data_IF_095627751510
#
_entry.id   IF_095627751510
#
_cell.length_a   1.000
_cell.length_b   1.000
_cell.length_c   1.000
_cell.angle_alpha   90.00
_cell.angle_beta   90.00
_cell.angle_gamma   90.00
#
_symmetry.space_group_name_H-M   'P 1'
#
loop_
_entity.id
_entity.type
_entity.pdbx_description
1 polymer ?
#
# COMPACT_ATOMS: atom_id res chain seq x y z
N UNK A 1 -31.30 -12.81 11.87
CA UNK A 1 -30.31 -12.25 10.81
C UNK A 1 -30.47 -12.47 9.54
N UNK A 2 -30.85 -11.00 8.73
CA UNK A 2 -31.20 -11.51 7.48
C UNK A 2 -30.18 -12.18 6.44
N UNK A 3 -30.18 -12.93 5.58
CA UNK A 3 -29.25 -13.61 5.09
C UNK A 3 -28.90 -12.88 4.03
N UNK A 4 -27.62 -12.11 4.37
CA UNK A 4 -26.81 -10.93 3.75
C UNK A 4 -26.95 -11.83 1.91
N UNK A 5 -27.32 -11.17 1.22
CA UNK A 5 -27.69 -11.27 0.22
C UNK A 5 -25.98 -11.46 -1.06
N UNK A 6 -25.22 -12.66 -1.46
CA UNK A 6 -24.54 -12.68 -1.83
C UNK A 6 -24.41 -11.56 -3.13
N UNK A 7 -23.48 -10.16 -3.08
CA UNK A 7 -22.99 -9.45 -3.96
C UNK A 7 -22.89 -10.74 -5.26
N UNK A 8 -23.58 -9.62 -6.94
CA UNK A 8 -23.15 -10.39 -7.70
C UNK A 8 -22.11 -10.19 -8.24
N UNK A 9 -21.51 -9.05 -7.62
CA UNK A 9 -20.06 -8.61 -8.01
C UNK A 9 -19.12 -9.52 -7.62
N UNK A 10 -19.37 -10.12 -6.10
CA UNK A 10 -18.20 -10.88 -5.41
C UNK A 10 -18.09 -12.28 -6.00
N UNK A 11 -19.47 -12.63 -6.19
CA UNK A 11 -19.52 -13.99 -7.07
C UNK A 11 -19.24 -14.18 -8.29
N UNK A 12 -19.49 -12.81 -9.28
CA UNK A 12 -18.37 -12.93 -10.54
C UNK A 12 -17.07 -12.85 -10.48
N UNK A 13 -16.93 -11.97 -9.46
CA UNK A 13 -15.07 -11.92 -9.13
C UNK A 13 -14.43 -13.21 -8.47
N UNK A 14 -15.34 -14.47 -7.78
CA UNK A 14 -14.78 -15.39 -7.20
C UNK A 14 -14.88 -16.08 -8.30
N UNK A 15 -15.93 -16.35 -9.48
CA UNK A 15 -15.64 -17.21 -10.31
C UNK A 15 -15.10 -16.79 -11.26
N UNK A 16 -14.45 -15.42 -11.51
CA UNK A 16 -13.04 -14.80 -12.60
C UNK A 16 -12.05 -15.61 -11.72
N UNK A 17 -12.07 -15.22 -10.69
CA UNK A 17 -10.06 -15.67 -9.81
C UNK A 17 -10.21 -17.42 -10.21
N UNK A 18 -11.39 -18.25 -10.43
CA UNK A 18 -11.55 -19.98 -10.47
C UNK A 18 -11.19 -20.00 -11.88
N UNK A 19 -11.53 -19.05 -13.02
CA UNK A 19 -11.80 -19.30 -14.53
C UNK A 19 -10.34 -19.26 -14.45
N UNK A 20 -9.66 -17.89 -14.13
CA UNK A 20 -8.28 -17.20 -14.50
C UNK A 20 -6.98 -18.32 -13.92
N UNK A 21 -7.13 -19.26 -12.79
CA UNK A 21 -6.59 -20.08 -12.88
C UNK A 21 -6.70 -21.21 -12.94
N UNK A 22 -7.86 -21.74 -13.94
CA UNK A 22 -8.11 -22.87 -14.68
C UNK A 22 -7.22 -22.50 -16.07
N UNK A 23 -7.58 -21.15 -16.22
CA UNK A 23 -6.63 -20.97 -17.97
C UNK A 23 -5.28 -20.90 -17.84
N UNK A 24 -4.99 -20.30 -16.41
CA UNK A 24 -3.14 -20.22 -16.54
C UNK A 24 -2.69 -21.45 -16.69
N UNK A 25 -3.54 -22.89 -15.77
CA UNK A 25 -2.66 -24.03 -15.73
C UNK A 25 -2.95 -24.66 -17.50
N UNK A 26 -3.69 -24.23 -18.46
CA UNK A 26 -3.74 -24.38 -19.84
C UNK A 26 -2.47 -23.50 -20.25
N UNK A 27 -2.59 -22.64 -20.36
CA UNK A 27 -1.73 -21.71 -21.40
C UNK A 27 -0.26 -21.81 -20.70
N UNK A 28 0.29 -22.07 -19.39
CA UNK A 28 1.83 -22.57 -19.05
C UNK A 28 1.77 -24.00 -19.23
N UNK A 29 0.64 -25.11 -19.86
CA UNK A 29 1.20 -25.99 -20.18
C UNK A 29 1.60 -26.42 -21.93
N UNK A 30 1.59 -25.05 -22.60
CA UNK A 30 1.98 -24.36 -23.96
C UNK A 30 3.16 -23.81 -24.30
N UNK A 31 3.37 -22.67 -23.42
CA UNK A 31 4.56 -21.80 -22.89
C UNK A 31 4.43 -20.78 -22.25
N UNK A 32 5.50 -20.58 -21.28
CA UNK A 32 5.37 -19.98 -19.88
C UNK A 32 5.15 -18.45 -20.41
N UNK A 33 5.98 -18.12 -21.19
CA UNK A 33 6.21 -16.42 -21.49
C UNK A 33 5.21 -16.09 -22.55
N UNK A 34 4.33 -16.94 -23.15
CA UNK A 34 3.26 -16.85 -23.41
C UNK A 34 1.66 -17.03 -22.56
N UNK A 35 2.25 -17.56 -21.25
CA UNK A 35 1.42 -17.35 -20.43
C UNK A 35 1.36 -16.52 -19.60
N UNK A 36 2.69 -16.01 -19.34
CA UNK A 36 2.38 -14.64 -18.88
C UNK A 36 2.30 -13.15 -19.38
N UNK A 37 2.38 -13.32 -20.78
CA UNK A 37 1.74 -12.32 -21.51
C UNK A 37 -0.18 -12.31 -21.69
N UNK A 38 -0.88 -13.70 -21.59
CA UNK A 38 -1.73 -14.00 -22.12
C UNK A 38 -2.29 -13.75 -20.37
N UNK A 39 -2.25 -14.03 -19.59
CA UNK A 39 -1.97 -13.90 -17.99
C UNK A 39 -2.46 -12.35 -17.68
N UNK A 40 -1.35 -11.59 -18.16
CA UNK A 40 -1.65 -9.88 -18.21
C UNK A 40 -2.90 -9.27 -18.43
N UNK A 41 -3.32 -9.73 -19.85
CA UNK A 41 -4.77 -9.43 -20.73
C UNK A 41 -5.52 -10.06 -19.75
N UNK A 42 -5.54 -11.34 -19.29
CA UNK A 42 -6.71 -11.57 -18.43
C UNK A 42 -7.15 -11.32 -16.77
N UNK A 43 -6.07 -10.66 -16.69
CA UNK A 43 -5.91 -9.62 -15.61
C UNK A 43 -6.61 -8.34 -15.69
N UNK A 44 -7.25 -8.08 -16.56
CA UNK A 44 -8.27 -6.79 -16.98
C UNK A 44 -9.34 -7.29 -16.79
N UNK A 45 -10.15 -7.99 -16.92
CA UNK A 45 -11.39 -8.35 -16.41
C UNK A 45 -11.46 -8.49 -14.73
N UNK A 46 -10.54 -9.21 -13.72
CA UNK A 46 -10.12 -9.13 -12.75
C UNK A 46 -10.29 -7.95 -11.98
N UNK A 47 -9.18 -7.01 -12.56
CA UNK A 47 -9.28 -4.99 -12.30
C UNK A 47 -10.72 -4.99 -12.24
N UNK A 48 -11.42 -4.63 -13.56
CA UNK A 48 -12.75 -4.28 -13.98
C UNK A 48 -13.78 -4.75 -12.71
N UNK A 49 -13.51 -5.92 -12.09
CA UNK A 49 -14.56 -6.47 -10.93
C UNK A 49 -14.68 -6.50 -9.75
N UNK A 50 -12.91 -5.67 -9.58
CA UNK A 50 -12.56 -5.06 -8.32
C UNK A 50 -13.21 -3.62 -8.21
N UNK A 51 -13.82 -3.19 -6.97
CA UNK A 51 -14.24 -2.10 -6.55
C UNK A 51 -13.06 -0.65 -6.80
N UNK A 52 -12.86 0.31 -7.21
CA UNK A 52 -12.26 1.05 -7.57
C UNK A 52 -13.21 2.71 -7.42
N UNK A 53 -12.05 3.67 -7.10
CA UNK A 53 -12.61 4.99 -7.23
C UNK A 53 -13.20 5.66 -8.89
N UNK A 54 -14.42 6.56 -8.27
CA UNK A 54 -14.98 7.06 -10.16
C UNK A 54 -13.56 7.29 -11.15
N UNK A 55 -12.61 6.98 -11.91
CA UNK A 55 -11.58 7.68 -12.58
C UNK A 55 -11.10 6.41 -13.46
N UNK A 56 -11.79 5.77 -14.02
CA UNK A 56 -11.71 4.82 -14.85
C UNK A 56 -10.65 5.11 -16.17
N UNK A 57 -10.08 5.90 -16.77
CA UNK A 57 -8.93 6.73 -17.92
C UNK A 57 -7.72 6.20 -16.72
N UNK A 58 -7.44 6.80 -15.90
CA UNK A 58 -6.53 7.03 -14.74
C UNK A 58 -5.80 5.74 -14.38
N UNK A 59 -7.04 4.80 -13.78
CA UNK A 59 -6.84 3.84 -13.53
C UNK A 59 -6.37 3.03 -14.78
N UNK A 60 -7.01 2.96 -15.78
CA UNK A 60 -6.69 1.55 -17.09
C UNK A 60 -5.20 2.37 -17.35
N UNK A 61 -4.46 3.52 -17.51
CA UNK A 61 -3.42 3.73 -17.50
C UNK A 61 -2.47 3.51 -16.36
N UNK A 62 -2.80 3.72 -14.71
CA UNK A 62 -1.95 2.98 -13.82
C UNK A 62 -2.19 1.68 -13.77
N UNK A 63 -2.54 0.60 -14.20
CA UNK A 63 -2.94 -0.69 -14.28
C UNK A 63 -1.76 -0.93 -15.76
N UNK A 64 -2.05 -0.44 -16.62
CA UNK A 64 -1.18 -0.87 -17.84
C UNK A 64 0.23 -0.70 -17.22
N UNK A 65 0.39 0.54 -16.80
CA UNK A 65 1.86 1.07 -16.25
C UNK A 65 2.62 0.10 -15.77
N UNK A 66 1.42 -0.20 -14.61
CA UNK A 66 1.97 -1.94 -13.86
C UNK A 66 2.42 -2.83 -14.53
N UNK A 67 1.16 -3.07 -15.59
CA UNK A 67 1.65 -4.71 -16.11
C UNK A 67 2.72 -4.35 -16.84
N UNK A 68 3.02 -2.94 -17.88
CA UNK A 68 4.45 -3.21 -18.44
C UNK A 68 5.88 -2.78 -17.50
N UNK A 69 5.73 -2.66 -15.90
CA UNK A 69 6.83 -2.51 -15.48
C UNK A 69 7.13 -3.91 -15.26
N UNK A 70 5.76 -4.96 -14.92
CA UNK A 70 5.59 -6.13 -14.47
C UNK A 70 6.58 -6.55 -15.72
N UNK A 71 6.06 -6.67 -16.82
CA UNK A 71 6.77 -7.55 -17.96
C UNK A 71 7.99 -6.84 -17.94
N UNK A 72 8.86 -5.78 -17.89
CA UNK A 72 9.85 -5.29 -17.78
C UNK A 72 10.80 -6.04 -16.50
N UNK A 73 10.36 -6.35 -15.54
CA UNK A 73 10.93 -6.86 -14.61
C UNK A 73 10.58 -7.99 -14.71
N UNK A 74 10.09 -8.86 -15.35
CA UNK A 74 9.82 -10.77 -15.62
C UNK A 74 10.82 -10.82 -16.55
N UNK A 75 11.14 -10.14 -17.90
CA UNK A 75 12.14 -10.09 -18.68
C UNK A 75 13.37 -10.14 -18.18
N UNK A 76 13.89 -8.81 -17.12
CA UNK A 76 14.93 -8.72 -16.72
C UNK A 76 15.75 -9.00 -15.27
N UNK A 77 14.59 -9.37 -14.59
CA UNK A 77 15.14 -9.84 -12.84
C UNK A 77 14.72 -11.42 -12.94
N UNK A 78 15.64 -12.21 -12.93
CA UNK A 78 15.58 -13.63 -12.20
C UNK A 78 14.94 -13.46 -11.03
N UNK A 79 13.78 -14.54 -11.30
CA UNK A 79 12.68 -14.35 -9.77
C UNK A 79 13.76 -14.86 -8.48
N UNK A 80 15.10 -15.95 -8.68
CA UNK A 80 15.90 -16.52 -8.24
C UNK A 80 16.97 -15.25 -7.49
N UNK A 81 16.93 -14.28 -7.56
CA UNK A 81 17.80 -12.91 -7.44
C UNK A 81 19.11 -13.63 -6.44
N UNK A 82 18.34 -14.51 -5.26
CA UNK A 82 18.89 -14.39 -4.06
C UNK A 82 19.20 -15.48 -2.83
N UNK A 83 19.57 -15.69 -1.72
CA UNK A 83 19.49 -17.10 -1.31
C UNK A 83 18.14 -17.70 -0.70
N UNK A 84 17.69 -16.12 -0.34
CA UNK A 84 16.33 -16.80 0.32
C UNK A 84 15.25 -16.79 -1.00
N UNK A 85 15.28 -16.07 -2.22
CA UNK A 85 14.34 -16.35 -3.02
C UNK A 85 14.72 -18.07 -3.58
N UNK A 86 16.07 -18.80 -3.70
CA UNK A 86 16.32 -19.61 -4.14
C UNK A 86 15.43 -21.06 -3.14
N UNK A 87 15.63 -20.80 -1.68
CA UNK A 87 15.81 -21.76 -0.90
C UNK A 87 13.71 -22.09 -0.60
N UNK A 88 13.34 -20.43 -0.82
CA UNK A 88 11.43 -20.63 -0.60
C UNK A 88 11.06 -21.19 -2.07
N UNK A 89 11.90 -21.12 -2.99
CA UNK A 89 11.97 -21.67 -4.53
C UNK A 89 12.38 -23.53 -4.14
N UNK A 90 13.34 -24.33 -3.68
CA UNK A 90 13.81 -25.32 -3.29
C UNK A 90 12.69 -26.17 -2.31
N UNK A 91 12.14 -25.08 -1.65
CA UNK A 91 10.92 -25.80 -0.77
C UNK A 91 9.79 -26.34 -1.81
N UNK A 92 9.38 -25.74 -2.80
CA UNK A 92 8.50 -25.93 -3.67
C UNK A 92 8.38 -26.75 -4.69
N UNK A 93 9.59 -27.06 -4.71
CA UNK A 93 10.14 -27.85 -5.59
C UNK A 93 10.78 -29.54 -5.06
N UNK A 94 11.32 -29.98 -3.97
CA UNK A 94 11.68 -30.54 -3.15
C UNK A 94 10.30 -31.92 -3.21
N UNK A 95 9.55 -31.05 -2.66
CA UNK A 95 8.17 -32.37 -2.21
C UNK A 95 6.91 -32.16 -3.00
N UNK A 96 6.94 -33.46 -3.76
CA UNK A 96 6.05 -34.16 -4.79
C UNK A 96 5.26 -33.77 -4.42
N UNK A 97 4.18 -34.13 -3.53
CA UNK A 97 2.96 -33.33 -3.23
C UNK A 97 2.50 -32.83 -1.67
N UNK A 98 1.72 -31.81 -1.80
CA UNK A 98 1.46 -31.20 -0.45
C UNK A 98 1.16 -32.23 0.77
N UNK A 99 0.56 -33.75 0.45
CA UNK A 99 0.99 -34.17 1.46
C UNK A 99 1.75 -34.56 2.37
N UNK A 100 3.15 -34.34 1.53
CA UNK A 100 4.59 -34.54 2.11
C UNK A 100 5.20 -33.73 3.07
N UNK A 101 5.04 -32.64 2.42
CA UNK A 101 5.27 -30.84 3.05
C UNK A 101 4.59 -30.80 4.38
N UNK A 102 3.30 -30.74 4.20
CA UNK A 102 2.26 -30.05 5.51
C UNK A 102 2.75 -31.64 6.91
N UNK A 103 3.63 -32.47 7.29
CA UNK A 103 4.14 -32.82 7.80
C UNK A 103 5.38 -32.34 8.56
N UNK A 104 6.09 -31.84 7.28
CA UNK A 104 7.34 -31.29 7.25
C UNK A 104 7.17 -30.20 8.33
N UNK A 105 6.16 -28.79 7.65
CA UNK A 105 5.98 -27.45 8.01
C UNK A 105 5.26 -27.82 9.15
N UNK A 106 4.59 -28.59 9.76
CA UNK A 106 4.04 -29.00 10.82
C UNK A 106 4.92 -29.18 11.98
N UNK A 107 6.15 -29.90 11.67
CA UNK A 107 7.13 -30.25 12.45
C UNK A 107 8.01 -28.88 12.97
N UNK A 108 8.20 -28.13 11.91
CA UNK A 108 8.69 -26.93 11.93
C UNK A 108 8.60 -25.88 13.19
N UNK A 109 7.03 -25.59 12.69
CA UNK A 109 6.05 -25.20 13.52
C UNK A 109 5.86 -25.46 14.86
N UNK A 110 6.14 -26.95 15.37
CA UNK A 110 6.10 -27.66 16.57
C UNK A 110 7.49 -27.48 17.41
N UNK A 111 8.56 -27.61 15.95
CA UNK A 111 10.26 -27.60 17.07
C UNK A 111 10.49 -26.27 16.82
N UNK A 112 10.42 -25.49 16.56
CA UNK A 112 10.94 -24.21 16.06
C UNK A 112 10.35 -22.77 15.80
N UNK A 113 8.85 -23.05 16.65
CA UNK A 113 8.19 -21.69 16.34
C UNK A 113 8.50 -20.29 16.93
N UNK A 114 9.36 -20.36 17.52
CA UNK A 114 10.39 -19.38 18.19
C UNK A 114 11.42 -18.66 17.26
N UNK A 115 11.96 -19.71 16.26
CA UNK A 115 13.31 -19.29 15.78
C UNK A 115 12.65 -19.86 13.98
N UNK A 116 11.21 -19.39 13.95
CA UNK A 116 11.13 -20.11 12.26
C UNK A 116 11.88 -19.15 11.14
N UNK A 117 12.27 -20.04 10.51
CA UNK A 117 13.15 -19.32 9.59
C UNK A 117 11.42 -19.02 8.38
N UNK A 118 11.20 -17.93 8.20
CA UNK A 118 9.93 -18.39 7.37
C UNK A 118 9.64 -18.89 6.42
N UNK A 119 10.93 -20.19 6.18
CA UNK A 119 10.53 -20.76 4.65
C UNK A 119 8.99 -21.96 5.21
N UNK A 120 9.32 -22.81 5.84
CA UNK A 120 8.20 -23.33 6.25
C UNK A 120 6.61 -22.99 6.00
N UNK A 121 6.65 -21.23 6.39
CA UNK A 121 4.97 -20.79 6.65
C UNK A 121 5.09 -20.21 4.77
N UNK A 122 6.55 -19.92 4.39
CA UNK A 122 6.18 -19.72 2.73
C UNK A 122 5.56 -20.72 2.19
N UNK A 123 5.93 -22.04 1.99
CA UNK A 123 5.02 -23.07 1.31
C UNK A 123 4.17 -23.08 1.52
N UNK A 124 3.06 -23.05 2.56
CA UNK A 124 1.69 -23.09 2.96
C UNK A 124 0.85 -22.34 1.96
N UNK A 125 1.10 -21.39 1.48
CA UNK A 125 0.76 -21.00 0.22
C UNK A 125 1.12 -21.12 -1.09
N UNK A 126 2.11 -20.89 -1.27
CA UNK A 126 2.42 -20.89 -2.63
C UNK A 126 2.91 -22.38 -2.90
N UNK A 127 3.00 -23.43 -2.19
CA UNK A 127 2.80 -24.74 -3.08
C UNK A 127 1.57 -25.50 -3.07
N UNK A 128 0.27 -24.76 -3.13
CA UNK A 128 -0.60 -25.17 -3.43
C UNK A 128 -0.68 -24.36 -4.99
N UNK A 129 -0.14 -23.00 -5.06
CA UNK A 129 -0.30 -23.19 -6.39
C UNK A 129 -0.06 -23.52 -7.38
N UNK A 130 1.56 -23.98 -6.89
CA UNK A 130 2.57 -24.35 -8.21
C UNK A 130 2.23 -26.30 -8.37
N UNK A 131 1.77 -26.68 -7.22
CA UNK A 131 1.18 -28.34 -7.40
C UNK A 131 0.01 -28.41 -7.99
N UNK A 132 -1.10 -27.54 -7.77
CA UNK A 132 -2.41 -27.82 -8.19
C UNK A 132 -1.96 -27.40 -9.67
N UNK A 133 -1.41 -26.33 -10.65
CA UNK A 133 -1.04 -26.03 -11.77
C UNK A 133 0.29 -26.84 -12.37
N UNK A 134 0.81 -27.43 -11.78
CA UNK A 134 1.66 -28.42 -12.06
C UNK A 134 3.02 -27.63 -12.58
N UNK A 135 3.05 -26.43 -12.61
CA UNK A 135 4.14 -25.30 -12.07
C UNK A 135 6.03 -25.82 -12.03
N UNK A 136 6.67 -26.02 -12.79
CA UNK A 136 8.21 -26.25 -12.46
C UNK A 136 8.67 -25.00 -12.44
N UNK A 137 8.41 -24.06 -13.76
CA UNK A 137 9.53 -22.61 -13.50
C UNK A 137 8.94 -21.33 -12.42
N UNK A 138 9.82 -20.99 -11.67
CA UNK A 138 10.03 -19.95 -10.81
C UNK A 138 9.15 -18.69 -11.41
N UNK A 139 9.38 -18.37 -12.91
CA UNK A 139 8.43 -16.98 -13.25
C UNK A 139 7.01 -17.47 -13.14
N UNK A 140 6.46 -18.46 -12.77
CA UNK A 140 5.29 -18.45 -12.49
C UNK A 140 4.73 -17.41 -11.37
N UNK A 141 5.56 -17.68 -10.09
CA UNK A 141 5.48 -16.52 -9.08
C UNK A 141 5.01 -15.21 -9.44
N UNK A 142 5.28 -14.77 -10.64
CA UNK A 142 5.11 -13.08 -10.86
C UNK A 142 3.70 -12.82 -11.40
N UNK A 143 2.88 -14.16 -11.86
CA UNK A 143 1.63 -13.79 -11.54
C UNK A 143 0.66 -14.17 -10.21
N UNK A 144 0.78 -15.25 -9.18
CA UNK A 144 0.12 -14.97 -7.99
C UNK A 144 0.84 -13.83 -7.45
N UNK A 145 1.96 -12.95 -7.37
CA UNK A 145 2.22 -11.99 -6.84
C UNK A 145 1.85 -11.08 -7.37
N UNK A 146 1.25 -10.57 -8.25
CA UNK A 146 0.20 -9.67 -9.22
C UNK A 146 -0.66 -9.78 -8.86
N UNK A 147 -1.68 -10.89 -8.68
CA UNK A 147 -2.89 -10.85 -7.90
C UNK A 147 -2.88 -10.25 -7.08
N UNK A 148 -1.41 -10.98 -5.68
CA UNK A 148 -1.38 -10.26 -4.55
C UNK A 148 -1.33 -9.01 -4.33
N UNK A 149 -0.76 -8.23 -5.80
CA UNK A 149 -0.61 -6.91 -5.83
C UNK A 149 -1.68 -6.22 -6.05
N UNK A 150 -2.38 -6.51 -6.84
CA UNK A 150 -3.98 -5.92 -7.02
C UNK A 150 -4.55 -5.96 -5.57
N UNK A 151 -5.05 -7.10 -4.72
CA UNK A 151 -5.13 -7.03 -3.62
C UNK A 151 -4.58 -6.13 -2.85
N UNK A 152 -3.47 -5.59 -2.52
CA UNK A 152 -2.97 -5.21 -1.84
C UNK A 152 -3.42 -3.44 -2.30
N UNK A 153 -3.46 -3.40 -3.39
CA UNK A 153 -4.17 -1.63 -4.17
C UNK A 153 -5.28 -1.76 -3.35
N UNK A 154 -6.04 -2.95 -3.83
CA UNK A 154 -7.40 -3.02 -3.47
C UNK A 154 -7.67 -2.45 -2.08
N UNK A 155 -6.66 -3.62 -1.45
CA UNK A 155 -7.13 -3.07 -0.11
C UNK A 155 -6.88 -2.06 0.90
N UNK A 156 -5.90 -1.40 0.76
CA UNK A 156 -5.50 0.02 0.88
C UNK A 156 -6.31 1.35 0.58
N UNK A 157 -7.10 1.16 -0.71
CA UNK A 157 -8.30 1.73 -1.41
C UNK A 157 -9.44 1.87 -0.15
N UNK A 158 -9.87 0.51 -0.20
CA UNK A 158 -10.96 0.18 0.87
C UNK A 158 -10.60 1.21 2.18
N UNK A 159 -9.33 0.55 2.70
CA UNK A 159 -9.10 1.08 4.14
C UNK A 159 -9.16 2.86 4.06
N UNK A 160 -8.37 3.59 2.97
CA UNK A 160 -8.77 5.00 2.92
C UNK A 160 -9.85 5.52 2.55
N UNK A 161 -10.75 5.20 1.60
CA UNK A 161 -11.97 5.76 1.49
C UNK A 161 -12.76 5.29 2.57
N UNK A 162 -13.11 4.41 3.38
CA UNK A 162 -13.64 3.85 4.24
C UNK A 162 -13.17 4.06 5.47
N UNK A 163 -12.22 4.39 5.82
CA UNK A 163 -11.42 4.84 7.82
C UNK A 163 -10.71 6.05 7.04
N UNK A 164 -10.52 6.15 6.36
CA UNK A 164 -9.57 7.64 6.55
C UNK A 164 -10.03 8.74 7.36
N UNK A 165 -10.17 8.73 8.92
CA UNK A 165 -10.88 10.19 8.88
C UNK A 165 -10.23 11.46 8.95
N UNK A 166 -9.12 11.63 8.76
CA UNK A 166 -8.42 12.79 8.55
C UNK A 166 -8.54 13.69 7.74
N UNK A 167 -8.01 15.10 8.06
CA UNK A 167 -8.81 16.53 7.54
C UNK A 167 -7.97 16.40 6.25
N UNK A 168 -9.03 16.56 5.40
CA UNK A 168 -8.83 17.10 3.72
C UNK A 168 -9.16 18.41 4.06
N UNK A 169 -7.99 18.86 2.76
CA UNK A 169 -8.69 20.84 2.37
C UNK A 169 -9.59 20.71 2.13
N UNK A 170 -10.60 21.91 2.61
CA UNK A 170 -12.02 22.27 1.61
C UNK A 170 -11.78 21.94 0.61
N UNK A 171 -13.30 21.63 0.17
CA UNK A 171 -13.39 22.03 -1.33
C UNK A 171 -13.32 23.47 -1.72
N UNK A 172 -12.77 24.02 -3.02
CA UNK A 172 -12.85 25.23 -3.37
C UNK A 172 -14.15 26.11 -3.44
N UNK A 173 -15.32 25.30 -3.52
CA UNK A 173 -16.95 26.40 -3.33
C UNK A 173 -17.32 26.32 -2.56
N UNK A 174 -16.99 25.49 -1.05
CA UNK A 174 -17.77 25.65 0.18
C UNK A 174 -18.99 24.53 0.15
N UNK A 175 -19.20 24.03 -1.30
CA UNK A 175 -20.33 22.99 -1.42
C UNK A 175 -20.30 21.55 -0.49
N UNK A 176 -21.04 21.99 0.84
CA UNK A 176 -21.27 20.59 1.48
C UNK A 176 -22.51 19.92 1.04
N UNK A 177 -22.41 19.21 -0.43
CA UNK A 177 -23.71 18.40 -0.62
C UNK A 177 -22.99 18.05 -2.10
N UNK A 178 -23.53 16.83 -2.44
CA UNK A 178 -24.13 16.28 -3.52
C UNK A 178 -24.44 15.95 -5.03
N UNK A 179 -23.40 17.18 -5.52
CA UNK A 179 -23.80 17.47 -7.22
C UNK A 179 -22.78 17.05 -7.79
N UNK A 180 -23.16 15.95 -9.19
CA UNK A 180 -22.36 15.65 -10.00
C UNK A 180 -20.90 16.08 -10.26
N UNK A 181 -19.94 15.49 -10.44
CA UNK A 181 -18.55 15.59 -11.57
C UNK A 181 -17.62 16.48 -11.05
N UNK A 182 -17.50 17.20 -9.72
CA UNK A 182 -16.79 18.07 -9.24
C UNK A 182 -15.77 17.53 -8.78
N UNK A 183 -14.16 17.04 -8.93
CA UNK A 183 -12.74 16.82 -8.43
C UNK A 183 -13.09 16.69 -6.62
N UNK A 184 -13.73 15.69 -6.12
CA UNK A 184 -13.79 16.01 -4.36
C UNK A 184 -11.93 15.41 -4.07
N UNK A 185 -11.84 15.94 -2.93
CA UNK A 185 -10.37 15.89 -2.17
C UNK A 185 -10.32 14.40 -1.81
N UNK A 186 -11.31 14.02 -1.21
CA UNK A 186 -11.52 12.64 -0.92
C UNK A 186 -11.48 11.97 -2.28
N UNK A 187 -12.14 12.24 -3.32
CA UNK A 187 -11.73 11.48 -4.65
C UNK A 187 -10.65 11.37 -5.56
N UNK A 188 -9.44 12.78 -4.91
CA UNK A 188 -8.24 13.01 -5.67
C UNK A 188 -7.40 11.85 -4.77
N UNK A 189 -7.58 12.15 -3.45
CA UNK A 189 -6.67 11.55 -2.41
C UNK A 189 -6.63 10.15 -2.77
N UNK A 190 -7.90 9.31 -3.15
CA UNK A 190 -8.23 7.79 -3.40
C UNK A 190 -7.38 7.44 -4.85
N UNK A 191 -7.77 8.44 -5.45
CA UNK A 191 -7.23 8.01 -6.81
C UNK A 191 -5.56 7.91 -6.73
N UNK A 192 -4.74 9.05 -6.30
CA UNK A 192 -3.35 9.38 -6.06
C UNK A 192 -2.62 8.11 -5.35
N UNK A 193 -3.72 7.27 -4.12
CA UNK A 193 -3.13 6.79 -3.79
C UNK A 193 -3.10 5.44 -4.47
N UNK A 194 -4.16 4.68 -5.13
CA UNK A 194 -4.41 3.76 -6.23
C UNK A 194 -3.33 3.79 -7.34
N UNK A 195 -3.21 5.05 -7.81
CA UNK A 195 -2.34 5.17 -9.26
C UNK A 195 -0.99 4.93 -8.47
N UNK A 196 -0.65 5.44 -7.52
CA UNK A 196 0.63 5.61 -6.46
C UNK A 196 1.07 4.40 -6.36
N UNK A 197 0.51 3.53 -6.17
CA UNK A 197 0.85 1.85 -5.48
C UNK A 197 0.90 1.00 -6.83
N UNK A 198 -0.29 1.18 -7.59
CA UNK A 198 -0.08 0.67 -9.48
C UNK A 198 1.30 1.07 -9.58
N UNK A 199 1.66 2.18 -9.88
CA UNK A 199 3.04 2.72 -10.08
C UNK A 199 4.31 2.70 -9.53
N UNK A 200 4.30 1.74 -8.24
CA UNK A 200 5.01 1.31 -7.35
C UNK A 200 6.49 0.70 -8.08
N UNK A 201 7.64 1.28 -8.40
CA UNK A 201 8.62 0.09 -8.64
C UNK A 201 9.14 -1.01 -7.87
N UNK A 202 9.14 -0.16 -6.76
CA UNK A 202 9.22 -1.43 -5.38
C UNK A 202 8.13 -2.60 -4.99
N UNK A 203 7.08 -2.42 -5.22
CA UNK A 203 6.00 -2.78 -5.13
C UNK A 203 5.92 -3.68 -6.56
N UNK A 204 6.03 -3.18 -7.62
CA UNK A 204 6.52 -4.11 -8.97
C UNK A 204 7.54 -4.85 -9.08
N UNK A 205 8.95 -4.39 -8.60
CA UNK A 205 10.06 -5.68 -8.20
C UNK A 205 9.87 -6.51 -7.53
N UNK A 206 9.47 -6.41 -6.32
CA UNK A 206 9.45 -7.39 -5.27
C UNK A 206 8.01 -8.21 -5.46
N UNK A 207 7.01 -7.93 -6.52
CA UNK A 207 6.34 -8.62 -6.97
C UNK A 207 6.19 -9.71 -7.72
N UNK A 208 7.59 -9.24 -8.43
CA UNK A 208 8.49 -10.00 -9.33
C UNK A 208 9.57 -11.07 -9.07
N UNK A 209 10.21 -11.02 -7.72
CA UNK A 209 10.73 -12.37 -7.47
C UNK A 209 10.26 -12.88 -6.27
N UNK A 210 11.00 -14.29 -5.93
CA UNK A 210 10.47 -15.17 -5.42
C UNK A 210 10.40 -15.31 -4.21
N UNK A 211 9.22 -14.29 -3.49
CA UNK A 211 9.80 -13.30 -2.11
C UNK A 211 8.36 -13.73 -1.10
N UNK A 212 8.32 -13.66 0.08
CA UNK A 212 7.26 -13.53 1.16
C UNK A 212 6.89 -12.31 1.10
N UNK A 213 7.06 -10.90 0.51
CA UNK A 213 7.04 -9.80 1.09
C UNK A 213 5.54 -8.94 0.38
N UNK A 214 4.96 -9.12 -0.68
CA UNK A 214 4.27 -9.10 -1.10
C UNK A 214 3.09 -9.58 -0.17
N UNK A 215 3.30 -10.69 0.16
CA UNK A 215 2.21 -11.53 0.52
C UNK A 215 2.35 -10.92 2.44
N UNK A 216 3.31 -10.87 3.00
CA UNK A 216 3.70 -9.81 4.18
C UNK A 216 2.72 -8.38 4.36
N UNK A 217 2.61 -7.94 2.96
CA UNK A 217 2.00 -6.25 2.60
C UNK A 217 0.85 -6.65 3.18
N UNK A 218 0.09 -7.66 2.23
CA UNK A 218 -1.28 -7.80 2.35
C UNK A 218 -1.71 -8.31 3.46
N UNK A 219 -1.28 -9.34 4.19
CA UNK A 219 -1.69 -10.32 5.41
C UNK A 219 -1.86 -8.52 6.59
N UNK A 220 -0.83 -7.85 6.09
CA UNK A 220 -0.64 -6.87 7.13
C UNK A 220 -1.98 -5.95 6.99
N UNK A 221 -2.33 -5.60 5.84
CA UNK A 221 -3.66 -4.98 5.21
C UNK A 221 -4.96 -5.56 5.80
N UNK A 222 -5.06 -7.06 5.50
CA UNK A 222 -5.63 -7.78 5.68
C UNK A 222 -5.95 -7.57 7.48
N UNK A 223 -5.18 -8.02 7.66
CA UNK A 223 -4.77 -8.26 9.66
C UNK A 223 -5.64 -6.54 10.41
N UNK A 224 -5.05 -5.65 9.61
CA UNK A 224 -5.97 -4.29 9.74
C UNK A 224 -7.49 -4.60 9.36
N UNK A 225 -7.63 -4.78 8.34
CA UNK A 225 -9.12 -4.96 8.14
C UNK A 225 -10.36 -5.32 9.00
N UNK A 226 -9.75 -6.81 9.35
CA UNK A 226 -10.26 -7.52 10.01
C UNK A 226 -10.39 -7.26 11.59
N UNK A 227 -9.27 -6.54 12.05
CA UNK A 227 -9.41 -6.05 13.05
C UNK A 227 -10.27 -4.71 13.76
N UNK A 228 -10.61 -3.87 12.78
CA UNK A 228 -11.25 -2.82 12.15
C UNK A 228 -12.80 -3.14 12.51
N UNK A 229 -12.63 -4.50 11.60
CA UNK A 229 -14.38 -4.99 12.08
C UNK A 229 -14.17 -5.56 13.22
N UNK A 230 -13.58 -6.08 13.84
CA UNK A 230 -13.75 -6.67 15.02
C UNK A 230 -13.78 -8.34 14.87
N UNK A 231 -13.66 -8.85 13.52
CA UNK A 231 -13.54 -10.33 13.50
C UNK A 231 -12.16 -10.58 14.01
N UNK A 232 -12.06 -11.08 15.43
CA UNK A 232 -11.03 -11.70 16.24
C UNK A 232 -10.75 -12.61 15.50
N UNK A 233 -11.42 -13.56 15.47
CA UNK A 233 -10.73 -15.31 15.04
C UNK A 233 -9.91 -15.10 13.79
N UNK A 234 -10.66 -14.69 13.11
CA UNK A 234 -10.23 -14.42 11.47
C UNK A 234 -8.39 -13.27 11.70
N UNK A 235 -9.15 -12.51 12.43
CA UNK A 235 -7.92 -11.54 12.95
C UNK A 235 -6.56 -12.31 13.45
N UNK A 236 -6.59 -13.46 14.58
CA UNK A 236 -5.61 -13.98 15.14
C UNK A 236 -5.85 -15.20 14.32
N UNK A 237 -5.74 -15.87 13.19
CA UNK A 237 -5.30 -16.61 12.04
C UNK A 237 -4.62 -15.89 11.29
N UNK A 238 -5.12 -14.80 11.10
CA UNK A 238 -4.23 -13.66 9.65
C UNK A 238 -2.68 -13.59 10.47
N UNK A 239 -2.77 -12.98 11.87
CA UNK A 239 -1.84 -12.44 12.29
C UNK A 239 -0.75 -13.86 12.88
N UNK A 240 -1.20 -15.01 13.14
CA UNK A 240 -0.50 -16.19 13.28
C UNK A 240 0.59 -16.46 12.27
N UNK A 241 -0.51 -16.28 10.68
CA UNK A 241 0.26 -16.75 9.68
C UNK A 241 1.46 -15.41 9.21
N UNK A 242 0.90 -14.53 9.41
CA UNK A 242 1.70 -13.10 9.10
C UNK A 242 2.57 -13.13 9.92
N UNK A 243 2.88 -13.52 11.86
CA UNK A 243 3.71 -13.61 12.50
C UNK A 243 5.12 -14.88 11.49
N UNK A 244 4.30 -16.06 11.51
CA UNK A 244 5.01 -17.40 10.93
C UNK A 244 5.95 -16.88 9.72
N UNK A 245 5.72 -15.78 8.76
CA UNK A 245 6.11 -15.05 7.40
C UNK A 245 7.49 -14.05 8.35
N UNK A 246 6.80 -13.39 8.89
CA UNK A 246 7.57 -12.27 9.62
C UNK A 246 7.17 -11.81 11.14
N UNK A 247 8.27 -11.88 11.78
CA UNK A 247 8.39 -12.00 13.42
C UNK A 247 7.63 -10.62 13.38
N UNK A 248 8.38 -8.92 13.12
CA UNK A 248 7.31 -8.37 13.47
C UNK A 248 6.12 -7.68 12.67
N UNK A 249 5.56 -8.87 12.06
CA UNK A 249 4.16 -8.38 11.28
C UNK A 249 3.08 -7.94 12.16
N UNK A 250 2.96 -7.81 13.75
CA UNK A 250 1.87 -7.19 14.04
C UNK A 250 2.46 -6.06 14.72
N UNK A 251 3.51 -5.72 14.47
CA UNK A 251 4.10 -3.99 14.59
C UNK A 251 3.31 -3.46 13.33
N UNK A 252 3.60 -3.56 12.81
CA UNK A 252 3.29 -2.85 11.24
C UNK A 252 1.81 -2.87 10.75
N UNK A 253 0.76 -4.03 11.10
CA UNK A 253 -0.56 -4.13 11.23
C UNK A 253 -1.25 -3.32 12.13
N UNK A 254 -0.65 -2.96 13.93
CA UNK A 254 -1.40 -2.37 14.43
C UNK A 254 -1.02 -0.79 14.56
N UNK A 255 0.05 -0.80 13.41
CA UNK A 255 0.40 0.85 13.24
C UNK A 255 -0.69 0.98 11.99
N UNK A 256 -0.88 0.08 11.20
CA UNK A 256 -1.93 0.64 10.03
C UNK A 256 -3.48 0.65 10.96
N UNK A 257 -3.68 0.11 11.89
CA UNK A 257 -4.91 -0.52 12.92
C UNK A 257 -4.53 1.37 13.83
N UNK A 258 -3.84 1.68 13.85
CA UNK A 258 -4.21 2.66 14.83
C UNK A 258 -3.88 4.19 14.08
N UNK A 259 -3.72 4.36 12.55
CA UNK A 259 -3.52 5.58 11.47
C UNK A 259 -4.81 5.43 11.42
N UNK A 260 -5.83 4.52 10.96
CA UNK A 260 -7.03 4.17 10.61
C UNK A 260 -8.36 4.10 11.62
N UNK A 261 -7.89 3.75 12.90
CA UNK A 261 -8.99 3.74 14.19
C UNK A 261 -8.30 5.49 14.87
N UNK A 262 -7.33 6.23 14.30
CA UNK A 262 -7.13 7.98 14.41
C UNK A 262 -6.71 8.07 16.49
N UNK A 263 -6.38 6.72 16.53
CA UNK A 263 -6.00 6.09 18.27
C UNK A 263 -4.20 6.90 18.39
N UNK A 264 -4.54 7.65 18.51
CA UNK A 264 -2.91 8.65 18.97
C UNK A 264 -2.21 8.21 19.96
N UNK A 265 -3.08 8.02 21.01
CA UNK A 265 -2.46 7.84 22.46
C UNK A 265 -2.32 6.72 22.68
N UNK A 266 -2.75 5.68 22.22
CA UNK A 266 -2.37 4.54 21.59
C UNK A 266 -0.66 4.33 20.65
N UNK A 267 -1.01 4.91 20.05
CA UNK A 267 0.38 5.08 19.14
C UNK A 267 1.47 5.47 19.63
N UNK A 268 1.14 6.58 20.48
CA UNK A 268 2.23 7.07 21.54
C UNK A 268 3.09 6.07 22.27
N UNK A 269 2.25 5.54 23.13
CA UNK A 269 2.01 4.25 24.23
C UNK A 269 3.28 3.03 23.38
N UNK A 270 2.61 2.84 22.03
CA UNK A 270 3.55 1.62 21.84
C UNK A 270 4.51 1.91 21.19
N UNK A 271 5.04 3.59 20.28
CA UNK A 271 6.07 4.14 20.29
C UNK A 271 7.16 4.21 21.90
N UNK A 272 6.80 4.65 22.87
CA UNK A 272 7.73 4.76 23.88
C UNK A 272 8.09 3.01 24.55
N UNK A 273 7.11 2.33 24.08
CA UNK A 273 7.38 1.04 24.62
C UNK A 273 8.44 0.14 23.61
N UNK A 274 8.15 0.81 22.10
CA UNK A 274 9.31 0.08 21.28
C UNK A 274 10.45 1.06 21.75
N UNK A 275 10.44 2.05 22.02
CA UNK A 275 11.67 2.71 21.99
C UNK A 275 12.23 2.75 23.58
N UNK A 276 11.88 2.26 24.82
CA UNK A 276 12.38 1.36 25.55
C UNK A 276 13.33 0.53 25.60
N UNK A 277 12.38 -0.11 24.97
CA UNK A 277 12.71 -1.55 24.46
C UNK A 277 14.34 -1.94 23.71
N UNK A 278 14.12 -0.89 22.84
CA UNK A 278 15.35 -0.70 22.00
C UNK A 278 16.80 -0.42 22.60
N UNK A 279 15.84 0.41 23.72
CA UNK A 279 17.57 1.12 24.61
C UNK A 279 17.89 0.45 25.05
N UNK A 280 16.52 -0.35 26.15
CA UNK A 280 17.49 -1.73 27.07
C UNK A 280 17.86 -3.19 26.44
N UNK A 281 17.55 -3.11 25.34
CA UNK A 281 18.36 -4.64 24.75
C UNK A 281 19.75 -3.78 23.68
N UNK A 282 19.49 -2.61 23.19
CA UNK A 282 21.03 -2.51 21.98
C UNK A 282 21.61 -0.81 22.85
N UNK A 283 20.95 -0.86 23.59
CA UNK A 283 21.98 0.96 24.25
C UNK A 283 21.25 1.91 23.73
N UNK A 284 21.70 2.75 23.97
CA UNK A 284 21.13 4.35 23.55
C UNK A 284 21.45 4.44 21.85
N UNK A 285 22.52 3.81 21.50
CA UNK A 285 23.28 4.27 20.07
C UNK A 285 21.81 3.80 19.06
N UNK A 286 21.33 3.41 19.48
CA UNK A 286 19.86 2.57 19.23
C UNK A 286 19.03 3.82 18.92
N UNK A 287 18.60 4.22 19.17
CA UNK A 287 17.97 5.67 19.18
C UNK A 287 18.18 6.85 17.91
N UNK A 288 19.62 7.10 17.63
CA UNK A 288 20.38 7.22 16.76
C UNK A 288 20.03 6.39 15.32
N UNK A 289 20.14 5.24 15.13
CA UNK A 289 19.89 4.27 14.27
C UNK A 289 18.51 4.66 14.19
N UNK A 290 17.58 4.41 15.25
CA UNK A 290 16.21 4.53 14.52
C UNK A 290 15.53 5.97 13.89
N UNK A 291 15.90 7.12 14.63
CA UNK A 291 16.19 8.06 13.66
C UNK A 291 16.55 8.25 12.63
N UNK A 292 17.61 7.39 12.24
CA UNK A 292 17.91 7.72 10.37
C UNK A 292 17.16 6.89 10.12
N UNK A 293 16.99 5.57 10.73
CA UNK A 293 16.29 4.29 9.65
C UNK A 293 14.74 4.90 9.40
N UNK A 294 14.26 5.67 10.16
CA UNK A 294 12.99 7.13 10.29
C UNK A 294 13.13 7.36 8.68
N UNK A 295 13.78 7.80 8.71
CA UNK A 295 13.90 8.50 7.64
C UNK A 295 14.81 8.02 6.16
N UNK A 296 15.73 7.28 6.32
CA UNK A 296 15.73 6.68 5.73
C UNK A 296 14.82 5.11 4.84
N UNK A 297 13.87 4.94 5.29
CA UNK A 297 12.40 4.25 4.58
C UNK A 297 12.06 4.83 3.46
N UNK A 298 12.09 6.03 3.53
CA UNK A 298 11.69 7.01 2.42
C UNK A 298 12.69 7.50 1.19
N UNK A 299 13.98 7.17 1.72
CA UNK A 299 15.41 7.58 1.28
C UNK A 299 16.10 6.09 0.03
N UNK A 300 15.38 5.09 0.65
CA UNK A 300 15.64 3.74 0.25
C UNK A 300 15.24 2.99 -1.20
N UNK A 301 16.16 3.33 -2.18
CA UNK A 301 17.61 3.32 -2.52
C UNK A 301 18.17 5.00 -2.69
N UNK A 302 19.00 5.16 -1.90
CA UNK A 302 19.73 6.16 -1.75
C UNK A 302 20.00 6.63 -2.86
N UNK A 303 19.10 8.49 -3.40
CA UNK A 303 19.17 8.64 -4.48
C UNK A 303 20.77 9.81 -4.86
N UNK A 304 21.07 9.92 -3.70
CA UNK A 304 22.15 10.80 -3.51
C UNK A 304 23.90 9.16 -3.94
N UNK A 305 24.03 8.61 -3.50
CA UNK A 305 24.90 7.59 -4.62
C UNK A 305 24.44 7.33 -6.10
N UNK A 306 25.40 7.66 -6.78
CA UNK A 306 25.50 7.30 -8.35
C UNK A 306 25.41 6.08 -8.54
N UNK A 307 25.58 5.39 -7.78
CA UNK A 307 25.80 3.63 -8.01
C UNK A 307 23.93 3.02 -7.73
N UNK A 308 23.33 3.91 -7.48
CA UNK A 308 22.04 3.43 -7.87
C UNK A 308 21.01 3.95 -8.55
N UNK A 309 21.77 4.67 -9.75
CA UNK A 309 20.95 5.71 -10.97
C UNK A 309 21.45 4.53 -12.14
N UNK A 310 21.81 3.21 -11.94
CA UNK A 310 22.16 2.15 -13.18
C UNK A 310 20.92 1.40 -12.94
N UNK A 311 20.62 1.37 -14.77
CA UNK A 311 19.69 0.54 -15.26
C UNK A 311 18.85 -0.18 -14.58
N UNK A 312 19.10 -0.99 -13.56
CA UNK A 312 18.99 -2.07 -12.49
C UNK A 312 18.03 -1.33 -11.55
N UNK A 313 18.33 -0.33 -10.65
CA UNK A 313 18.31 0.60 -9.74
C UNK A 313 17.38 1.65 -10.46
N UNK A 314 17.42 2.40 -11.09
CA UNK A 314 16.86 3.29 -11.48
C UNK A 314 15.44 3.90 -11.20
N UNK A 315 14.78 2.93 -11.85
CA UNK A 315 13.26 3.23 -11.50
C UNK A 315 12.78 3.23 -9.56
N UNK A 316 13.51 2.26 -9.18
CA UNK A 316 13.45 2.57 -7.07
C UNK A 316 14.10 3.45 -6.89
N UNK A 317 14.99 3.83 -7.32
CA UNK A 317 15.75 5.09 -7.03
C UNK A 317 14.88 6.49 -7.35
N UNK A 318 14.12 6.38 -8.54
CA UNK A 318 13.42 7.54 -8.81
C UNK A 318 12.06 7.57 -7.88
N UNK A 319 11.76 5.98 -7.47
CA UNK A 319 10.79 6.19 -6.30
C UNK A 319 11.25 7.38 -5.29
N UNK A 320 12.18 6.54 -4.80
CA UNK A 320 12.83 6.91 -3.71
C UNK A 320 12.92 8.55 -3.36
N UNK A 321 13.44 9.18 -4.61
CA UNK A 321 13.35 10.24 -4.84
C UNK A 321 12.55 11.30 -4.79
N UNK A 322 10.91 10.79 -5.26
CA UNK A 322 9.71 11.26 -5.23
C UNK A 322 9.26 11.23 -4.02
N UNK A 323 9.78 9.79 -2.55
CA UNK A 323 9.03 9.82 -1.66
C UNK A 323 9.82 10.98 -0.68
N UNK A 324 11.48 10.90 -1.12
CA UNK A 324 11.93 11.67 -0.22
C UNK A 324 11.08 13.56 -0.41
N UNK A 325 10.98 13.89 -1.76
CA UNK A 325 10.65 15.21 -2.11
C UNK A 325 9.13 15.47 -1.44
N UNK A 326 8.30 14.49 -1.05
CA UNK A 326 7.32 14.09 -0.41
C UNK A 326 7.35 13.93 0.86
N UNK A 327 8.35 13.84 1.89
CA UNK A 327 8.33 13.81 2.89
C UNK A 327 9.08 15.31 3.00
N UNK A 328 9.74 15.53 2.43
CA UNK A 328 10.03 17.42 2.56
C UNK A 328 9.29 18.37 2.51
N UNK A 329 7.77 17.88 1.31
CA UNK A 329 6.89 18.63 1.51
C UNK A 329 5.45 18.41 2.35
N UNK A 330 5.73 17.40 3.13
CA UNK A 330 4.86 16.87 4.23
C UNK A 330 5.17 17.33 5.58
N UNK A 331 6.63 17.88 6.12
CA UNK A 331 7.17 18.30 6.21
C UNK A 331 6.62 20.30 6.55
N UNK A 332 6.92 20.87 5.38
CA UNK A 332 6.18 21.98 4.95
C UNK A 332 4.64 21.80 5.64
N UNK A 333 4.23 21.61 4.78
CA UNK A 333 2.49 21.26 4.87
C UNK A 333 2.34 20.76 6.71
N UNK A 334 2.81 20.31 7.41
CA UNK A 334 2.79 20.11 9.17
C UNK A 334 3.06 21.13 9.47
N UNK A 335 3.89 22.25 9.33
CA UNK A 335 4.35 23.44 9.66
C UNK A 335 2.90 24.69 9.07
N UNK A 336 3.18 24.86 7.87
CA UNK A 336 1.86 25.41 7.28
C UNK A 336 0.28 25.50 7.81
N UNK A 337 0.08 24.33 7.85
CA UNK A 337 -1.36 23.73 8.35
C UNK A 337 -1.58 23.23 9.48
N UNK A 338 -2.67 23.85 10.25
CA UNK A 338 -2.14 23.42 11.64
C UNK A 338 -3.45 21.98 11.70
N UNK A 339 -4.52 21.45 10.76
CA UNK A 339 -5.45 20.49 10.56
C UNK A 339 -3.82 19.65 9.96
N UNK A 340 -3.47 19.43 9.51
CA UNK A 340 -2.31 18.32 8.89
C UNK A 340 -1.75 17.67 10.08
N UNK A 341 -1.36 18.60 11.39
CA UNK A 341 -0.19 18.13 11.72
C UNK A 341 -0.72 16.53 12.59
N UNK A 342 -2.03 17.13 12.86
CA UNK A 342 -2.70 15.09 13.66
C UNK A 342 -2.18 13.95 12.41
N UNK A 343 -2.64 14.14 11.66
CA UNK A 343 -1.91 13.52 10.33
C UNK A 343 -0.32 13.01 10.30
N UNK A 344 0.23 13.97 10.33
CA UNK A 344 1.63 13.84 10.14
C UNK A 344 2.61 13.03 11.62
N UNK A 345 1.89 13.84 12.57
CA UNK A 345 2.42 12.94 14.00
C UNK A 345 1.98 11.96 13.93
N UNK A 346 0.73 11.35 13.35
CA UNK A 346 0.72 9.84 13.72
C UNK A 346 1.07 8.98 12.57
N UNK A 347 1.31 10.07 11.69
CA UNK A 347 2.64 8.78 10.47
C UNK A 347 3.99 8.79 10.93
N UNK A 348 4.40 9.97 11.36
CA UNK A 348 6.16 9.94 11.92
C UNK A 348 6.20 8.91 13.56
N UNK A 349 5.18 8.61 14.21
CA UNK A 349 5.03 7.88 15.41
C UNK A 349 4.99 6.49 14.77
N UNK A 350 4.08 6.46 14.11
CA UNK A 350 4.34 4.80 13.45
C UNK A 350 5.59 4.51 12.23
N UNK A 351 5.43 5.14 11.36
CA UNK A 351 7.14 4.71 10.95
C UNK A 351 8.61 4.61 12.05
N UNK A 352 8.38 5.80 12.83
CA UNK A 352 9.82 5.81 14.07
C UNK A 352 9.49 4.29 14.80
N UNK A 353 8.33 3.99 15.41
CA UNK A 353 8.13 2.81 15.82
C UNK A 353 8.53 1.15 15.06
N UNK A 354 8.15 1.55 13.56
CA UNK A 354 8.61 0.67 13.28
C UNK A 354 9.90 0.55 12.87
N UNK A 355 10.40 1.63 12.78
CA UNK A 355 12.06 1.23 12.99
C UNK A 355 12.90 1.07 13.93
N UNK A 356 12.54 1.70 14.84
CA UNK A 356 12.84 1.04 16.46
C UNK A 356 12.82 -1.17 15.94
N UNK A 357 11.97 -1.36 15.80
CA UNK A 357 11.73 -3.38 15.51
C UNK A 357 12.51 -3.40 14.73
N UNK A 358 12.53 -2.81 13.43
CA UNK A 358 13.49 -3.02 12.38
C UNK A 358 14.93 -3.02 13.00
N UNK A 359 15.47 -2.34 13.74
CA UNK A 359 16.94 -1.84 14.57
C UNK A 359 16.96 -3.07 15.10
N UNK A 360 15.60 -3.35 15.73
CA UNK A 360 16.24 -4.51 16.86
C UNK A 360 16.58 -5.92 16.36
N UNK A 361 15.35 -5.90 15.13
CA UNK A 361 15.80 -7.32 14.14
C UNK A 361 17.51 -6.92 13.63
N UNK A 362 17.44 -5.86 12.95
CA UNK A 362 18.83 -5.68 12.10
C UNK A 362 19.94 -5.97 13.62
N UNK A 363 20.06 -5.63 15.02
CA UNK A 363 20.66 -5.78 15.97
C UNK A 363 21.26 -7.57 15.90
N UNK A 364 19.75 -8.07 16.19
CA UNK A 364 20.48 -9.79 16.44
C UNK A 364 20.70 -10.33 14.95
N UNK A 365 20.40 -10.05 14.30
CA UNK A 365 21.13 -10.24 12.82
C UNK A 365 22.42 -10.02 12.75
N UNK A 366 23.13 -8.74 13.46
CA UNK A 366 24.34 -8.25 13.45
C UNK A 366 25.09 -8.75 14.67
N UNK A 367 24.40 -9.01 15.53
CA UNK A 367 25.60 -9.72 16.88
C UNK A 367 25.49 -11.65 16.29
N UNK A 368 24.34 -12.10 15.65
CA UNK A 368 24.24 -13.34 15.50
C UNK A 368 25.97 -13.79 14.46
N UNK A 369 26.25 -13.17 13.66
CA UNK A 369 27.33 -12.65 12.64
C UNK A 369 28.29 -12.50 13.08
N UNK A 370 28.20 -12.46 14.16
CA UNK A 370 29.70 -11.66 15.08
C UNK A 370 30.34 -10.23 14.74
N UNK A 371 29.87 -9.67 13.91
CA UNK A 371 29.94 -8.02 13.67
C UNK A 371 29.46 -6.96 14.41
N UNK A 372 30.62 -5.64 14.64
CA UNK A 372 30.26 -4.75 15.66
C UNK A 372 29.09 -3.69 15.19
N UNK A 373 28.38 -3.61 15.79
CA UNK A 373 27.06 -2.46 16.10
C UNK A 373 27.64 -1.74 16.05
N UNK A 374 27.77 -0.78 14.83
CA UNK A 374 28.00 0.74 14.85
C UNK A 374 26.52 1.24 14.05
N UNK A 375 26.90 2.64 13.92
CA UNK A 375 25.97 3.90 13.79
C UNK A 375 25.98 3.58 12.66
N UNK A 376 24.82 3.55 11.98
CA UNK A 376 24.37 3.41 10.81
C UNK A 376 24.25 1.61 10.17
N UNK A 377 24.75 0.74 10.97
CA UNK A 377 25.18 -0.41 10.76
C UNK A 377 23.93 -1.26 10.81
N UNK A 378 22.74 -0.83 10.17
CA UNK A 378 21.25 -1.18 10.17
C UNK A 378 21.43 -2.24 9.20
N UNK A 379 21.78 -3.42 8.74
CA UNK A 379 21.29 -4.60 8.24
C UNK A 379 21.54 -4.88 6.73
N UNK A 380 21.29 -5.88 6.16
CA UNK A 380 21.29 -5.87 4.67
C UNK A 380 19.76 -5.39 4.25
N UNK A 381 19.76 -4.52 2.67
CA UNK A 381 18.38 -4.88 2.15
C UNK A 381 17.70 -4.44 2.57
N UNK A 382 17.58 -2.76 2.72
CA UNK A 382 16.64 -1.50 3.54
C UNK A 382 15.08 -1.45 2.45
N UNK A 383 15.74 -2.14 0.99
CA UNK A 383 14.34 -1.82 0.60
C UNK A 383 13.32 -2.98 0.28
N UNK A 384 13.80 -3.95 0.96
CA UNK A 384 13.05 -5.23 1.37
C UNK A 384 12.09 -5.20 2.48
N UNK A 385 12.64 -3.95 3.49
CA UNK A 385 12.34 -4.04 4.44
C UNK A 385 11.41 -2.99 4.92
N UNK A 386 11.43 -1.97 3.87
CA UNK A 386 10.49 -1.26 3.30
C UNK A 386 9.24 -1.08 2.73
N UNK A 387 9.04 -2.29 2.21
CA UNK A 387 7.72 -2.85 1.95
C UNK A 387 6.45 -3.08 2.28
N UNK A 388 6.59 -3.19 4.06
CA UNK A 388 5.22 -3.57 4.79
C UNK A 388 4.62 -2.51 4.25
N UNK A 389 5.13 -0.99 5.35
CA UNK A 389 5.06 -0.07 5.61
C UNK A 389 4.60 0.79 4.34
N UNK A 390 5.32 0.81 2.72
CA UNK A 390 4.90 1.28 1.42
C UNK A 390 3.10 1.45 1.08
N UNK A 391 2.84 0.81 1.44
CA UNK A 391 0.61 1.89 1.70
C UNK A 391 0.90 2.75 2.84
N UNK A 392 1.60 2.62 3.35
CA UNK A 392 1.27 4.55 4.47
C UNK A 392 1.99 5.36 4.18
N UNK A 393 3.55 4.89 3.22
CA UNK A 393 3.93 6.29 2.50
C UNK A 393 3.20 6.61 1.32
N UNK A 394 2.65 5.77 0.66
CA UNK A 394 2.01 6.14 -0.59
C UNK A 394 0.48 7.25 0.20
N UNK A 395 0.16 6.53 1.00
CA UNK A 395 -0.82 7.51 1.82
C UNK A 395 -0.13 8.66 2.36
N UNK A 396 1.02 9.01 2.96
CA UNK A 396 1.48 10.25 3.09
C UNK A 396 1.24 11.01 1.73
N UNK A 397 2.48 10.71 0.50
CA UNK A 397 2.30 11.08 -0.28
C UNK A 397 0.95 11.43 -1.28
N UNK A 398 0.20 10.95 -1.17
CA UNK A 398 -1.18 10.65 -1.88
C UNK A 398 -2.10 12.62 -0.38
N UNK A 399 -1.79 12.17 0.75
CA UNK A 399 -2.33 13.41 1.17
C UNK A 399 -1.51 14.87 1.18
N UNK A 400 0.00 14.44 0.81
CA UNK A 400 0.46 15.76 0.51
C UNK A 400 0.25 16.26 -0.33
N UNK A 401 -0.40 15.57 -1.74
CA UNK A 401 -0.06 15.79 -3.06
C UNK A 401 -1.60 16.55 -3.35
N UNK A 402 -2.73 16.20 -2.32
CA UNK A 402 -3.73 16.93 -2.05
C UNK A 402 -3.87 18.01 -1.66
N UNK A 403 -3.25 18.32 -0.27
CA UNK A 403 -2.75 19.83 0.10
C UNK A 403 -1.94 20.56 -0.87
N UNK A 404 -0.86 20.26 -1.43
CA UNK A 404 0.07 20.50 -2.60
C UNK A 404 -1.03 21.34 -3.51
N UNK A 405 -1.88 20.40 -4.52
CA UNK A 405 -2.57 21.02 -5.34
C UNK A 405 -3.85 22.51 -4.26
N UNK A 406 -4.03 22.20 -3.08
CA UNK A 406 -5.05 23.52 -2.52
C UNK A 406 -4.00 24.49 -2.58
N UNK A 407 -2.84 24.39 -2.30
CA UNK A 407 -2.06 25.72 -1.98
C UNK A 407 -1.83 26.35 -3.42
N UNK A 408 -1.63 25.74 -4.58
CA UNK A 408 -1.25 25.82 -6.04
C UNK A 408 -2.34 26.40 -7.01
N UNK A 409 -3.38 26.68 -6.19
CA UNK A 409 -4.85 27.02 -7.15
C UNK A 409 -4.69 28.27 -7.17
N UNK A 410 -4.60 28.85 -8.78
CA UNK A 410 -4.70 30.05 -8.37
C UNK A 410 -5.52 30.92 -7.78
N UNK A 411 -5.28 32.00 -7.36
CA UNK A 411 -6.22 33.01 -6.54
C UNK A 411 -7.18 33.43 -6.96
N UNK A 412 -6.72 33.23 -8.94
CA UNK A 412 -8.12 34.33 -9.89
C UNK A 412 -8.87 33.65 -9.64
N UNK A 413 -8.95 32.30 -9.30
CA UNK A 413 -10.78 31.94 -9.44
C UNK A 413 -11.46 32.34 -8.13
N UNK A 414 -10.67 32.59 -7.36
CA UNK A 414 -11.55 33.34 -5.84
C UNK A 414 -12.24 34.85 -6.64
N UNK A 415 -11.55 35.23 -7.44
CA UNK A 415 -11.49 37.11 -8.00
C UNK A 415 -13.19 36.68 -9.12
N UNK A 416 -13.01 35.24 -9.70
CA UNK A 416 -14.00 34.85 -10.85
C UNK A 416 -15.50 35.00 -10.04
N UNK A 417 -15.19 33.63 -8.84
CA UNK A 417 -16.50 33.41 -8.15
C UNK A 417 -17.25 34.84 -7.41
N UNK A 418 -16.19 35.55 -7.23
CA UNK A 418 -16.37 36.82 -6.14
C UNK A 418 -17.47 37.63 -7.20
N UNK A 419 -16.91 37.90 -8.05
CA UNK A 419 -17.68 38.96 -9.46
C UNK A 419 -18.87 38.03 -9.67
N UNK A 420 -19.00 37.23 -10.39
CA UNK A 420 -20.08 36.15 -10.29
C UNK A 420 -21.05 36.19 -9.42
N UNK A 421 -20.50 35.61 -8.17
CA UNK A 421 -21.48 36.13 -7.16
C UNK A 421 -22.39 37.57 -6.83
N UNK A 422 -21.29 38.19 -7.19
CA UNK A 422 -22.01 39.87 -7.20
C UNK A 422 -22.69 40.68 -8.34
N UNK A 423 -22.06 39.84 -9.76
CA UNK A 423 -23.03 40.03 -11.04
C UNK A 423 -24.50 39.17 -10.47
N UNK A 424 -24.58 37.82 -9.64
CA UNK A 424 -25.67 37.53 -9.79
C UNK A 424 -26.80 37.84 -8.93
N UNK A 425 -26.24 39.07 -7.51
CA UNK A 425 -26.71 39.49 -6.69
C UNK A 425 -27.60 40.48 -7.34
N UNK A 426 -26.35 40.98 -8.29
CA UNK A 426 -26.70 42.71 -8.89
C UNK A 426 -27.81 42.42 -9.86
N UNK A 427 -28.18 41.40 -10.63
CA UNK A 427 -29.01 40.83 -11.44
C UNK A 427 -30.56 40.77 -10.74
N UNK A 428 -30.08 39.56 -9.71
CA UNK A 428 -31.52 39.49 -9.06
C UNK A 428 -31.98 40.96 -8.35
N UNK A 429 -31.03 41.59 -7.64
CA UNK A 429 -31.97 43.14 -7.17
C UNK A 429 -32.19 44.37 -8.41
N UNK A 430 -31.74 43.89 -9.96
CA UNK A 430 -32.27 44.85 -11.04
C UNK A 430 -33.65 44.11 -11.45
N UNK A 431 -33.56 42.31 -11.38
CA UNK A 431 -35.28 41.76 -11.38
C UNK A 431 -35.85 42.23 -10.42
N UNK A 432 -36.13 42.31 -8.82
CA UNK A 432 -36.59 42.87 -7.89
C UNK A 432 -37.13 44.16 -8.21
N UNK A 433 -36.50 44.78 -8.44
CA UNK A 433 -36.69 46.58 -8.78
C UNK A 433 -37.77 46.69 -9.65
N UNK A 434 -37.50 46.07 -10.80
CA UNK A 434 -38.29 46.17 -11.90
C UNK A 434 -39.70 45.61 -11.61
N UNK A 435 -39.81 44.20 -10.93
CA UNK A 435 -41.08 43.79 -10.60
C UNK A 435 -42.02 44.93 -9.72
N UNK A 436 -41.26 45.84 -9.10
CA UNK A 436 -41.86 46.88 -8.03
C UNK A 436 -42.48 48.44 -8.72
N UNK A 437 -41.68 48.33 -9.85
CA UNK A 437 -42.15 49.51 -10.82
C UNK A 437 -42.99 49.37 -12.04
N UNK A 438 -43.99 48.08 -12.04
CA UNK A 438 -45.43 47.88 -12.23
C UNK A 438 -46.28 47.95 -11.78
N UNK A 439 -46.79 49.30 -11.95
CA UNK A 439 -48.07 49.94 -11.25
C UNK A 439 -49.17 48.92 -12.09
N UNK A 440 -50.06 48.38 -11.39
CA UNK A 440 -51.84 48.15 -11.60
C UNK A 440 -52.63 48.61 -12.37
N UNK A 441 -52.29 49.98 -12.31
CA UNK A 441 -52.94 50.64 -12.99
C UNK A 441 -53.10 51.47 -14.85
N UNK A 442 -53.20 50.48 -15.31
CA UNK A 442 -53.24 50.29 -16.87
C UNK A 442 -54.11 49.25 -17.52
N UNK A 443 -55.51 49.96 -17.69
CA UNK A 443 -56.58 48.77 -18.26
C UNK A 443 -58.02 48.90 -17.26
N UNK A 444 -58.75 50.03 -17.39
CA UNK A 444 -60.39 50.06 -17.46
C UNK A 444 -60.46 51.45 -18.64
N UNK A 445 -60.71 50.75 -19.60
CA UNK A 445 -62.04 51.46 -20.76
C UNK A 445 -62.13 50.42 -21.21
#
# INVERSE_FOLDING_TARGET
MPAERIDVRTAAGLAYAILLALTARWVFAWDETIALVVYCGLLLPAFALMRWPNAPLLLMTGFTAMLLGKLIYGATVNPLNGPDEIHYFEQVTTFARLSEYMPYAMEHIRTQWMNISAVPIFGMLYMPFFKWLELENPLAIILLNTVLLLLIVNAAYRLNDGRFGYTLPPDAEGRDGLEDGAWRPKHSFAIVTVVGLLLSPSLMYMSSLFAKDITCVLLGLYGTILLLRKQWLLFIVVMLYATGLRDYAIIYTLSFYFLYAQKLRSAIVMAVGALLLIVWQVGPLSLINAGMLSVFLFISPNPINPANWEPKLMMRTMEALFMTIMLGMSVFYALKYKETRRFYLMAALLIFTYACVLVLVGYATVTGRSLDYGIGTIGDNMVRKKLPIVPVIYTISAYTLVWCRYSFRPKHQKIQTSDRVKNNALIANAISTRAKGADPHAGTR
#
